data_IF_974022478929
#
_entry.id   IF_974022478929
#
_cell.length_a   1.000
_cell.length_b   1.000
_cell.length_c   1.000
_cell.angle_alpha   90.00
_cell.angle_beta   90.00
_cell.angle_gamma   90.00
#
_symmetry.space_group_name_H-M   'P 1'
#
loop_
_entity.id
_entity.type
_entity.pdbx_description
1 polymer ?
#
# COMPACT_ATOMS: atom_id res chain seq x y z
N UNK A 1 10.70 20.18 8.32
CA UNK A 1 10.44 20.35 9.79
C UNK A 1 9.45 19.72 10.28
N UNK A 2 9.87 18.47 11.26
CA UNK A 2 8.03 17.82 11.68
C UNK A 2 7.33 19.11 12.81
N UNK A 3 5.95 18.59 12.36
CA UNK A 3 4.84 19.17 13.19
C UNK A 3 4.23 18.65 14.35
N UNK A 4 4.34 19.43 15.60
CA UNK A 4 3.78 18.92 16.76
C UNK A 4 2.48 19.18 17.48
N UNK A 5 1.66 18.97 17.72
CA UNK A 5 0.52 19.48 18.53
C UNK A 5 0.77 18.90 20.32
N UNK A 6 0.84 20.27 20.93
CA UNK A 6 0.77 20.44 22.55
C UNK A 6 -0.11 20.32 23.07
N UNK A 7 -0.91 21.29 22.56
CA UNK A 7 -2.07 21.86 23.47
C UNK A 7 -3.44 21.84 22.62
N UNK A 8 -4.54 22.03 22.33
CA UNK A 8 -6.16 22.49 21.74
C UNK A 8 -7.00 23.06 22.44
N UNK A 9 -7.05 24.08 21.92
CA UNK A 9 -8.30 24.31 22.71
C UNK A 9 -9.97 23.51 22.78
N UNK A 10 -10.40 23.78 24.18
CA UNK A 10 -11.71 22.37 24.59
C UNK A 10 -12.53 22.67 23.30
N UNK A 11 -13.32 23.43 22.38
CA UNK A 11 -13.89 23.13 21.43
C UNK A 11 -12.92 22.61 20.03
N UNK A 12 -12.22 21.89 20.10
CA UNK A 12 -11.61 21.43 19.13
C UNK A 12 -11.09 20.37 19.53
N UNK A 13 -10.88 19.55 20.77
CA UNK A 13 -10.82 18.64 21.10
C UNK A 13 -11.09 16.81 20.87
N UNK A 14 -12.88 17.22 20.61
CA UNK A 14 -13.20 16.13 19.67
C UNK A 14 -12.63 16.03 18.32
N UNK A 15 -12.69 16.59 17.41
CA UNK A 15 -11.61 16.38 16.02
C UNK A 15 -10.74 16.06 16.51
N UNK A 16 -9.43 16.61 17.26
CA UNK A 16 -8.34 16.21 17.66
C UNK A 16 -8.35 14.45 17.60
N UNK A 17 -9.34 14.31 18.52
CA UNK A 17 -9.70 13.10 19.22
C UNK A 17 -9.96 12.02 18.39
N UNK A 18 -10.53 11.92 17.26
CA UNK A 18 -10.86 11.50 15.80
C UNK A 18 -9.78 11.55 15.07
N UNK A 19 -8.80 12.55 15.11
CA UNK A 19 -7.91 12.75 13.79
C UNK A 19 -6.76 11.27 14.68
N UNK A 20 -6.64 11.69 15.78
CA UNK A 20 -5.69 10.58 16.64
C UNK A 20 -6.00 8.97 16.59
N UNK A 21 -7.49 8.75 16.97
CA UNK A 21 -7.60 7.45 16.51
C UNK A 21 -7.25 7.07 15.22
N UNK A 22 -8.00 7.76 14.05
CA UNK A 22 -7.46 7.09 12.59
C UNK A 22 -6.05 7.07 12.12
N UNK A 23 -5.38 7.40 12.49
CA UNK A 23 -3.86 7.93 12.93
C UNK A 23 -3.26 6.57 13.25
N UNK A 24 -3.42 6.62 14.45
CA UNK A 24 -2.97 5.82 14.93
C UNK A 24 -3.51 3.84 14.93
N UNK A 25 -4.60 3.49 14.25
CA UNK A 25 -5.24 2.52 13.38
C UNK A 25 -4.09 2.43 12.04
N UNK A 26 -4.06 3.80 11.43
CA UNK A 26 -3.44 3.50 10.19
C UNK A 26 -1.66 3.16 10.63
N UNK A 27 -1.27 3.78 11.30
CA UNK A 27 0.35 3.55 11.28
C UNK A 27 1.04 2.99 12.70
N UNK A 28 0.44 3.07 13.99
CA UNK A 28 0.91 2.79 15.28
C UNK A 28 0.48 1.67 15.65
N UNK A 29 -0.51 1.02 15.26
CA UNK A 29 -1.18 -0.26 15.46
C UNK A 29 -0.43 -1.30 14.14
N UNK A 30 -0.05 -1.21 12.97
CA UNK A 30 0.60 -1.45 11.72
C UNK A 30 1.84 -1.38 12.11
N UNK A 31 2.67 -0.90 13.17
CA UNK A 31 4.27 -0.63 13.18
C UNK A 31 4.53 -1.80 12.78
N UNK A 32 4.42 -2.83 12.70
CA UNK A 32 5.18 -4.08 12.11
C UNK A 32 4.66 -4.71 10.90
N UNK A 33 3.58 -4.68 10.48
CA UNK A 33 3.97 -4.52 8.71
C UNK A 33 4.07 -3.89 7.85
N UNK A 34 4.25 -2.56 8.61
CA UNK A 34 4.88 -1.12 7.96
C UNK A 34 6.38 -1.54 7.80
N UNK A 35 7.14 -1.64 9.27
CA UNK A 35 8.20 -2.65 9.18
C UNK A 35 9.11 -3.47 8.13
N UNK A 36 8.35 -3.99 8.27
CA UNK A 36 8.52 -5.49 7.26
C UNK A 36 8.34 -5.20 5.75
N UNK A 37 7.65 -4.15 5.66
CA UNK A 37 6.84 -3.73 4.19
C UNK A 37 7.95 -3.00 3.54
N UNK A 38 8.78 -3.63 2.12
CA UNK A 38 9.59 -2.95 1.17
C UNK A 38 9.06 -2.66 0.10
N UNK A 39 8.63 -1.02 -0.01
CA UNK A 39 8.13 -0.65 -1.21
C UNK A 39 9.47 -0.84 -2.71
N UNK A 40 9.11 -0.39 -3.66
CA UNK A 40 9.38 -0.61 -4.99
C UNK A 40 8.96 -2.09 -5.90
N UNK A 41 9.94 -2.43 -6.12
CA UNK A 41 9.85 -3.56 -7.25
C UNK A 41 8.65 -3.54 -8.20
N UNK A 42 7.53 -2.68 -8.81
CA UNK A 42 6.71 -2.37 -9.14
C UNK A 42 7.27 -1.48 -10.68
N UNK A 43 7.27 -2.71 -12.06
CA UNK A 43 8.04 -2.51 -13.26
C UNK A 43 6.84 -1.73 -14.46
N UNK A 44 7.48 -0.53 -14.93
CA UNK A 44 6.62 0.01 -15.64
C UNK A 44 5.70 -0.15 -16.76
N UNK A 45 4.64 0.17 -16.76
CA UNK A 45 3.91 -0.35 -17.67
C UNK A 45 3.91 -0.76 -19.52
N UNK A 46 4.59 -0.71 -20.17
CA UNK A 46 5.62 -0.75 -21.11
C UNK A 46 5.79 -2.25 -20.63
N UNK A 47 6.77 -2.71 -19.82
CA UNK A 47 7.42 -3.43 -19.35
C UNK A 47 6.39 -4.53 -18.84
N UNK A 48 5.33 -4.31 -18.00
CA UNK A 48 4.50 -5.56 -17.67
C UNK A 48 3.73 -5.88 -18.88
N UNK A 49 2.82 -5.02 -19.86
CA UNK A 49 2.19 -5.44 -21.38
C UNK A 49 3.02 -6.65 -21.93
N UNK A 50 4.47 -6.12 -21.75
CA UNK A 50 5.21 -7.45 -22.51
C UNK A 50 5.13 -8.66 -22.16
N UNK A 51 5.33 -8.74 -20.48
CA UNK A 51 5.54 -9.63 -19.86
C UNK A 51 3.91 -10.53 -19.79
N UNK A 52 2.73 -10.06 -20.10
CA UNK A 52 0.97 -10.24 -19.93
C UNK A 52 1.07 -10.77 -21.28
N UNK A 53 1.71 -10.43 -22.10
CA UNK A 53 1.61 -10.60 -23.56
C UNK A 53 2.70 -12.38 -23.24
N UNK A 54 3.41 -12.19 -22.91
CA UNK A 54 4.23 -13.61 -23.30
C UNK A 54 3.74 -14.65 -22.27
N UNK A 55 3.27 -13.66 -21.03
CA UNK A 55 2.48 -15.33 -20.03
C UNK A 55 1.39 -15.91 -21.08
N UNK A 56 0.22 -15.19 -21.40
CA UNK A 56 -0.73 -15.31 -22.09
C UNK A 56 -0.45 -16.50 -23.65
N UNK A 57 0.86 -16.25 -24.22
CA UNK A 57 0.91 -17.31 -24.93
C UNK A 57 1.80 -18.24 -24.69
N UNK A 58 2.58 -18.50 -23.78
CA UNK A 58 2.97 -19.52 -22.59
C UNK A 58 1.52 -20.50 -22.14
N UNK A 59 0.56 -19.86 -21.79
CA UNK A 59 -0.49 -20.46 -21.05
C UNK A 59 -1.50 -21.07 -22.61
N UNK A 60 -1.38 -20.54 -23.45
CA UNK A 60 -2.03 -21.07 -24.63
C UNK A 60 -1.57 -22.28 -25.31
N UNK A 61 -0.06 -22.06 -25.63
CA UNK A 61 0.72 -23.54 -25.56
C UNK A 61 0.55 -24.69 -24.97
N UNK A 62 0.54 -24.32 -23.30
CA UNK A 62 0.64 -25.14 -22.39
C UNK A 62 -0.37 -25.82 -22.77
N UNK A 63 -1.50 -25.29 -22.76
CA UNK A 63 -3.43 -25.63 -22.70
C UNK A 63 -3.42 -26.44 -24.03
N UNK A 64 -2.75 -26.20 -25.00
CA UNK A 64 -2.69 -27.15 -26.28
C UNK A 64 -1.85 -28.14 -26.24
N UNK A 65 -1.11 -28.67 -25.52
CA UNK A 65 -0.53 -29.45 -25.80
C UNK A 65 -0.39 -30.62 -24.60
N UNK A 66 -1.45 -30.03 -23.33
CA UNK A 66 -1.78 -30.89 -22.58
C UNK A 66 -3.18 -31.73 -22.87
N UNK A 67 -4.03 -30.77 -23.81
CA UNK A 67 -5.29 -31.17 -24.36
C UNK A 67 -4.90 -32.44 -25.34
#
# INVERSE_FOLDING_TARGET
IPVAFTQTNPEDKGALAKLVEAIKTNYNDRYEEIRRHWGGGIMGPKSTARITKLEKAKAKELATKLG
#
